data_IF_766202835921
#
_entry.id   IF_766202835921
#
_cell.length_a   1.000
_cell.length_b   1.000
_cell.length_c   1.000
_cell.angle_alpha   90.00
_cell.angle_beta   90.00
_cell.angle_gamma   90.00
#
_symmetry.space_group_name_H-M   'P 1'
#
loop_
_entity.id
_entity.type
_entity.pdbx_description
1 polymer ?
#
# COMPACT_ATOMS: atom_id res chain seq x y z
N UNK A 1 -45.30 4.90 -8.57
CA UNK A 1 -45.08 4.57 -7.49
C UNK A 1 -44.72 3.56 -6.64
N UNK A 2 -43.63 2.77 -6.08
CA UNK A 2 -42.92 2.35 -5.51
C UNK A 2 -41.66 2.24 -5.03
N UNK A 3 -41.38 3.35 -3.93
CA UNK A 3 -40.17 3.83 -3.48
C UNK A 3 -39.54 2.60 -3.09
N UNK A 4 -38.40 1.72 -3.29
CA UNK A 4 -38.10 0.75 -3.32
C UNK A 4 -36.77 1.35 -2.13
N UNK A 5 -36.69 1.58 -0.82
CA UNK A 5 -36.07 1.64 0.55
C UNK A 5 -34.75 0.99 0.35
N UNK A 6 -33.39 1.37 0.18
CA UNK A 6 -32.31 0.76 0.07
C UNK A 6 -32.36 -0.10 1.30
N UNK A 7 -32.65 -1.48 1.07
CA UNK A 7 -32.47 -2.35 1.91
C UNK A 7 -31.05 -2.90 2.88
N UNK A 8 -30.87 -2.30 3.80
CA UNK A 8 -30.23 -1.94 4.82
C UNK A 8 -29.99 -3.59 5.03
N UNK A 9 -28.90 -4.36 4.66
CA UNK A 9 -28.58 -5.53 5.29
C UNK A 9 -28.41 -5.98 7.09
N UNK A 10 -29.18 -6.87 7.51
CA UNK A 10 -28.71 -6.69 8.95
C UNK A 10 -27.49 -7.39 8.95
N UNK A 11 -26.27 -6.76 10.27
CA UNK A 11 -25.08 -7.21 10.13
C UNK A 11 -25.06 -9.07 10.85
N UNK A 12 -26.32 -9.05 11.67
CA UNK A 12 -26.63 -10.29 12.50
C UNK A 12 -26.49 -11.44 11.19
N UNK A 13 -27.69 -11.32 10.61
CA UNK A 13 -27.75 -12.11 9.51
C UNK A 13 -26.49 -12.16 8.13
N UNK A 14 -25.92 -11.31 8.06
CA UNK A 14 -24.26 -11.07 7.14
C UNK A 14 -23.56 -12.17 7.92
N UNK A 15 -23.16 -12.03 9.29
CA UNK A 15 -22.54 -12.61 10.32
C UNK A 15 -22.51 -13.97 9.88
N UNK A 16 -23.66 -14.45 10.34
CA UNK A 16 -24.68 -15.93 10.14
C UNK A 16 -24.54 -16.61 8.85
N UNK A 17 -24.30 -15.50 7.80
CA UNK A 17 -23.74 -16.04 6.15
C UNK A 17 -22.61 -16.68 6.30
N UNK A 18 -21.92 -15.11 6.43
CA UNK A 18 -20.54 -15.43 6.48
C UNK A 18 -19.59 -16.91 7.32
N UNK A 19 -20.49 -17.10 8.50
CA UNK A 19 -20.07 -17.99 9.49
C UNK A 19 -20.48 -18.98 8.78
N UNK A 20 -21.39 -19.54 7.90
CA UNK A 20 -21.89 -20.92 7.26
C UNK A 20 -21.26 -20.58 5.70
N UNK A 21 -21.01 -20.09 5.19
CA UNK A 21 -19.97 -19.88 3.99
C UNK A 21 -18.94 -20.45 4.82
N UNK A 22 -17.83 -19.51 5.55
CA UNK A 22 -16.58 -20.41 6.22
C UNK A 22 -17.05 -22.07 6.82
N UNK A 23 -17.90 -22.72 7.73
CA UNK A 23 -18.30 -23.73 8.05
C UNK A 23 -17.85 -24.83 6.82
N UNK A 24 -18.99 -24.35 5.22
CA UNK A 24 -19.02 -25.00 4.00
C UNK A 24 -17.55 -25.39 3.85
N UNK A 25 -16.99 -24.61 3.65
CA UNK A 25 -15.65 -24.42 3.04
C UNK A 25 -14.78 -25.03 3.91
N UNK A 26 -14.49 -25.08 4.96
CA UNK A 26 -13.58 -25.55 6.25
C UNK A 26 -14.22 -27.32 5.57
N UNK A 27 -15.32 -27.64 5.79
CA UNK A 27 -15.83 -29.37 5.67
C UNK A 27 -15.17 -29.71 4.27
N UNK A 28 -15.41 -28.50 3.31
CA UNK A 28 -14.83 -29.25 1.75
C UNK A 28 -13.07 -29.80 1.92
N UNK A 29 -12.38 -28.52 2.68
CA UNK A 29 -10.93 -28.79 2.93
C UNK A 29 -10.41 -29.51 3.70
N UNK A 30 -10.98 -29.36 4.86
CA UNK A 30 -10.74 -30.65 6.03
C UNK A 30 -11.90 -31.66 6.20
N UNK A 31 -12.61 -32.40 5.53
CA UNK A 31 -13.41 -33.22 5.76
C UNK A 31 -13.12 -34.26 7.56
N UNK A 32 -11.87 -34.50 7.29
CA UNK A 32 -11.76 -35.08 9.17
C UNK A 32 -12.00 -34.39 10.17
N UNK A 33 -11.98 -33.36 9.96
CA UNK A 33 -11.98 -32.13 11.43
C UNK A 33 -13.20 -31.31 11.43
N UNK A 34 -14.24 -31.63 10.34
CA UNK A 34 -15.48 -30.83 10.00
C UNK A 34 -16.30 -30.48 11.01
N UNK A 35 -16.30 -31.90 11.67
CA UNK A 35 -17.29 -31.97 12.95
C UNK A 35 -16.93 -31.45 14.08
N UNK A 36 -15.90 -31.22 14.11
CA UNK A 36 -15.23 -30.82 15.63
C UNK A 36 -14.83 -29.28 15.86
N UNK A 37 -14.13 -28.47 14.17
CA UNK A 37 -14.09 -27.10 13.93
C UNK A 37 -15.47 -26.26 14.28
N UNK A 38 -15.32 -25.36 15.17
CA UNK A 38 -16.54 -24.43 15.55
C UNK A 38 -15.79 -23.30 14.89
N UNK A 39 -17.49 -22.46 14.01
CA UNK A 39 -16.09 -21.08 13.34
C UNK A 39 -16.97 -20.14 14.16
N UNK A 40 -16.56 -19.21 14.85
CA UNK A 40 -16.41 -18.15 15.69
C UNK A 40 -16.39 -16.81 14.94
N UNK A 41 -17.00 -15.84 15.36
CA UNK A 41 -16.35 -14.52 14.78
C UNK A 41 -15.41 -13.91 14.76
N UNK A 42 -14.28 -14.93 15.87
CA UNK A 42 -12.60 -14.06 16.16
C UNK A 42 -11.89 -15.41 15.74
N UNK A 43 -12.34 -16.13 14.60
CA UNK A 43 -11.38 -17.16 14.56
C UNK A 43 -10.33 -16.85 13.23
N UNK A 44 -9.09 -17.15 13.58
CA UNK A 44 -8.00 -16.90 12.90
C UNK A 44 -8.10 -17.74 11.38
N UNK A 45 -8.67 -16.87 10.16
CA UNK A 45 -9.00 -17.84 8.66
C UNK A 45 -7.55 -18.70 8.21
N UNK A 46 -6.61 -18.59 8.73
CA UNK A 46 -5.29 -18.91 8.79
C UNK A 46 -5.04 -20.13 9.89
N UNK A 47 -4.98 -19.76 10.91
CA UNK A 47 -4.04 -20.19 12.23
C UNK A 47 -5.22 -21.11 12.54
N UNK A 48 -6.55 -21.17 12.60
CA UNK A 48 -7.83 -21.57 13.53
C UNK A 48 -8.65 -22.45 12.27
N UNK A 49 -8.86 -21.65 11.29
CA UNK A 49 -9.60 -22.36 10.38
C UNK A 49 -8.58 -22.71 8.82
N UNK A 50 -7.37 -22.87 8.81
CA UNK A 50 -6.59 -23.55 7.92
C UNK A 50 -6.53 -22.96 6.29
N UNK A 51 -6.85 -21.74 6.65
CA UNK A 51 -7.13 -21.05 5.08
C UNK A 51 -5.99 -20.55 4.29
N UNK A 52 -4.96 -21.37 3.78
CA UNK A 52 -4.33 -20.80 2.88
C UNK A 52 -4.86 -19.57 1.84
N UNK A 53 -3.80 -19.33 0.67
CA UNK A 53 -4.03 -18.15 0.01
C UNK A 53 -5.14 -18.86 -0.77
N UNK A 54 -5.35 -20.09 -1.87
CA UNK A 54 -6.20 -20.48 -2.72
C UNK A 54 -7.39 -20.65 -2.22
N UNK A 55 -7.71 -20.92 -0.82
CA UNK A 55 -8.97 -20.99 0.06
C UNK A 55 -9.41 -19.81 0.34
N UNK A 56 -8.62 -18.88 0.48
CA UNK A 56 -9.42 -17.76 0.73
C UNK A 56 -9.53 -17.04 -0.52
N UNK A 57 -8.63 -16.83 -1.95
CA UNK A 57 -9.57 -16.66 -3.13
C UNK A 57 -11.07 -17.40 -3.41
N UNK A 58 -10.69 -18.83 -2.88
CA UNK A 58 -12.39 -19.31 -2.64
C UNK A 58 -13.75 -18.81 -1.95
N UNK A 59 -12.52 -18.17 -1.10
CA UNK A 59 -13.87 -17.61 0.50
C UNK A 59 -14.33 -16.46 -0.54
N UNK A 60 -13.38 -15.62 -1.14
CA UNK A 60 -13.58 -14.46 -1.86
C UNK A 60 -14.96 -14.26 -2.75
N UNK A 61 -14.65 -15.28 -3.61
CA UNK A 61 -15.81 -15.66 -4.73
C UNK A 61 -16.57 -16.36 -3.82
N UNK A 62 -16.96 -16.57 -3.05
CA UNK A 62 -17.87 -17.61 -2.47
C UNK A 62 -19.08 -16.06 -1.72
N UNK A 63 -18.22 -15.55 -0.85
CA UNK A 63 -18.72 -14.10 -0.02
C UNK A 63 -18.98 -13.18 -1.23
N UNK A 64 -18.69 -13.08 -2.64
CA UNK A 64 -19.31 -11.83 -3.27
C UNK A 64 -20.51 -12.57 -4.18
N UNK A 65 -20.55 -13.89 -4.81
CA UNK A 65 -21.63 -14.14 -4.88
C UNK A 65 -22.39 -14.73 -4.40
N UNK A 66 -22.26 -15.21 -3.00
CA UNK A 66 -23.87 -15.09 -1.99
C UNK A 66 -24.29 -13.85 -1.62
N UNK A 67 -23.60 -13.20 -1.09
CA UNK A 67 -23.65 -11.45 -0.48
C UNK A 67 -23.84 -10.79 -1.49
N UNK A 68 -23.64 -10.52 -3.10
CA UNK A 68 -24.01 -10.17 -4.18
C UNK A 68 -23.20 -9.01 -3.88
N UNK A 69 -21.98 -8.75 -3.00
CA UNK A 69 -21.42 -7.66 -2.91
C UNK A 69 -19.94 -7.70 -3.81
N UNK A 70 -19.46 -6.73 -4.37
CA UNK A 70 -18.00 -6.73 -4.61
C UNK A 70 -16.58 -6.27 -3.22
N UNK A 71 -15.89 -6.73 -3.56
CA UNK A 71 -14.48 -6.63 -2.56
C UNK A 71 -13.56 -7.05 -3.20
N UNK A 72 -12.46 -5.68 -2.52
CA UNK A 72 -11.15 -5.65 -3.81
C UNK A 72 -10.49 -6.82 -3.13
N UNK A 73 -9.62 -7.09 -3.77
CA UNK A 73 -8.70 -8.45 -3.72
C UNK A 73 -7.93 -8.23 -2.34
N UNK A 74 -7.34 -6.81 -2.52
CA UNK A 74 -6.14 -6.17 -1.43
C UNK A 74 -7.01 -6.46 -0.09
N UNK A 75 -8.14 -5.59 0.32
CA UNK A 75 -8.75 -5.66 1.42
C UNK A 75 -9.00 -6.91 2.15
N UNK A 76 -9.35 -7.76 1.19
CA UNK A 76 -9.99 -9.21 1.77
C UNK A 76 -8.67 -9.85 2.16
N UNK A 77 -7.62 -9.53 1.42
CA UNK A 77 -6.43 -10.26 1.70
C UNK A 77 -5.78 -9.59 2.89
N UNK A 78 -6.33 -8.62 4.02
CA UNK A 78 -6.19 -8.35 5.00
C UNK A 78 -7.21 -8.96 6.02
N UNK A 79 -7.74 -9.41 5.82
CA UNK A 79 -8.90 -10.11 6.99
C UNK A 79 -8.51 -11.48 7.09
N UNK A 80 -8.48 -11.61 8.77
CA UNK A 80 -7.70 -11.94 9.66
C UNK A 80 -8.78 -13.04 10.60
N UNK A 81 -10.10 -12.19 10.26
CA UNK A 81 -10.90 -13.03 10.73
C UNK A 81 -12.40 -12.87 10.17
N UNK A 82 -13.52 -13.91 10.52
CA UNK A 82 -14.47 -13.32 10.48
C UNK A 82 -15.91 -12.05 10.41
N UNK A 83 -15.31 -11.40 11.98
CA UNK A 83 -15.41 -9.99 12.15
C UNK A 83 -14.73 -8.62 11.10
N UNK A 84 -13.32 -9.29 10.65
CA UNK A 84 -12.96 -8.50 9.69
C UNK A 84 -13.94 -8.84 8.36
N UNK A 85 -13.96 -9.74 7.70
CA UNK A 85 -15.10 -9.87 6.39
C UNK A 85 -16.33 -9.36 6.49
N UNK A 86 -16.99 -9.84 7.94
CA UNK A 86 -18.33 -8.67 8.27
C UNK A 86 -18.05 -7.56 8.07
N UNK A 87 -16.90 -6.58 8.30
CA UNK A 87 -17.11 -5.01 8.59
C UNK A 87 -16.55 -4.56 6.70
N UNK A 88 -15.84 -5.87 6.21
CA UNK A 88 -15.85 -5.05 4.80
C UNK A 88 -16.92 -5.02 4.00
N UNK A 89 -17.48 -6.40 4.19
CA UNK A 89 -19.28 -6.89 3.75
C UNK A 89 -20.17 -5.44 4.08
N UNK A 90 -19.89 -4.95 5.26
CA UNK A 90 -20.94 -3.42 5.59
C UNK A 90 -20.51 -2.72 4.82
N UNK A 91 -19.02 -2.46 5.25
CA UNK A 91 -18.52 -1.28 4.31
C UNK A 91 -18.86 -1.24 2.71
N UNK A 92 -18.88 -2.46 2.39
CA UNK A 92 -19.11 -2.50 0.54
C UNK A 92 -20.64 -2.03 0.46
N UNK A 93 -21.24 -2.27 1.00
CA UNK A 93 -23.14 -1.93 1.39
C UNK A 93 -23.43 -0.38 0.93
N UNK A 94 -22.56 -0.17 2.22
CA UNK A 94 -22.56 1.42 2.97
C UNK A 94 -22.28 2.01 1.59
N UNK A 95 -21.00 1.78 0.80
CA UNK A 95 -20.47 2.46 -0.51
C UNK A 95 -21.71 2.39 -1.50
N UNK A 96 -22.12 1.05 -1.66
CA UNK A 96 -23.36 0.70 -3.11
C UNK A 96 -24.62 2.14 -2.50
N UNK A 97 -24.82 1.64 -1.43
CA UNK A 97 -25.86 2.80 -0.65
C UNK A 97 -25.96 4.17 -0.87
N UNK A 98 -24.60 4.53 -0.76
CA UNK A 98 -24.18 5.93 -1.27
C UNK A 98 -24.15 6.51 -2.51
N UNK A 99 -24.43 5.75 -3.17
CA UNK A 99 -24.19 5.99 -4.67
C UNK A 99 -22.92 6.17 -5.07
N UNK A 100 -22.32 4.82 -5.94
CA UNK A 100 -20.91 5.82 -6.66
C UNK A 100 -20.57 6.89 -6.50
N UNK A 101 -19.37 7.52 -6.10
CA UNK A 101 -19.34 8.89 -6.09
C UNK A 101 -19.71 9.24 -7.83
N UNK A 102 -20.54 9.84 -8.12
CA UNK A 102 -20.40 10.50 -9.36
C UNK A 102 -18.95 10.70 -9.78
N UNK A 103 -18.07 9.82 -10.50
CA UNK A 103 -16.92 10.35 -11.17
C UNK A 103 -17.19 11.55 -11.90
N UNK A 104 -17.11 12.74 -11.49
CA UNK A 104 -17.01 13.95 -11.98
C UNK A 104 -15.41 13.75 -12.62
N UNK A 105 -15.81 14.29 -14.48
CA UNK A 105 -14.92 13.47 -15.18
C UNK A 105 -13.68 15.20 -14.70
N UNK A 106 -12.89 15.05 -13.99
CA UNK A 106 -12.00 15.55 -13.74
C UNK A 106 -10.88 16.46 -15.26
N UNK A 107 -11.92 17.44 -16.22
CA UNK A 107 -11.65 18.06 -17.29
C UNK A 107 -10.10 18.22 -16.95
N UNK A 108 -9.25 17.71 -17.05
CA UNK A 108 -7.68 17.84 -17.32
C UNK A 108 -7.70 19.20 -18.60
N UNK A 109 -7.18 20.77 -17.79
CA UNK A 109 -7.20 21.28 -18.18
C UNK A 109 -5.66 21.07 -19.63
N UNK A 110 -5.97 20.98 -20.67
CA UNK A 110 -4.77 20.84 -21.55
C UNK A 110 -3.94 21.02 -21.17
N UNK A 111 -2.52 20.46 -20.83
CA UNK A 111 -1.20 20.99 -20.32
C UNK A 111 -0.69 21.84 -21.90
N UNK A 112 -0.32 22.75 -21.65
CA UNK A 112 -0.15 23.21 -23.04
C UNK A 112 1.64 22.52 -22.97
N UNK A 113 1.48 21.52 -24.17
CA UNK A 113 2.78 20.93 -24.65
C UNK A 113 3.06 19.78 -24.04
N UNK A 114 4.39 19.11 -23.82
CA UNK A 114 4.86 18.18 -23.52
C UNK A 114 6.61 17.89 -23.25
N UNK A 115 6.83 16.91 -22.35
CA UNK A 115 8.37 17.02 -21.72
C UNK A 115 9.34 16.77 -22.82
N UNK A 116 9.29 17.05 -24.42
CA UNK A 116 9.82 15.99 -25.46
C UNK A 116 11.27 16.17 -24.85
N UNK A 117 11.66 17.18 -24.23
CA UNK A 117 13.15 17.32 -23.83
C UNK A 117 14.00 16.90 -22.58
N UNK A 118 12.65 16.27 -21.88
CA UNK A 118 13.31 15.40 -20.50
C UNK A 118 13.90 14.32 -20.73
N UNK A 119 14.73 13.87 -20.16
CA UNK A 119 15.29 12.34 -20.47
C UNK A 119 15.25 11.27 -19.60
N UNK A 120 14.65 12.23 -18.09
CA UNK A 120 15.05 11.38 -16.61
C UNK A 120 13.60 12.14 -16.03
N UNK A 121 12.99 10.98 -14.95
CA UNK A 121 11.62 10.99 -14.44
C UNK A 121 11.59 12.90 -13.59
N UNK A 122 12.82 12.73 -13.04
CA UNK A 122 12.74 14.47 -12.39
C UNK A 122 12.95 15.59 -13.69
N UNK A 123 13.75 15.29 -14.14
CA UNK A 123 13.35 16.62 -15.30
C UNK A 123 12.03 16.98 -15.76
N UNK A 124 11.35 15.41 -16.36
CA UNK A 124 9.63 15.66 -16.09
C UNK A 124 9.33 16.29 -15.04
N UNK A 125 9.44 15.53 -13.61
CA UNK A 125 8.68 16.31 -12.69
C UNK A 125 9.11 17.97 -12.72
N UNK A 126 10.09 18.58 -12.67
CA UNK A 126 10.70 20.24 -12.85
C UNK A 126 9.78 20.33 -13.97
N UNK A 127 9.47 20.00 -14.82
CA UNK A 127 9.02 20.64 -16.07
C UNK A 127 7.67 20.74 -15.89
N UNK A 128 6.80 19.77 -15.29
CA UNK A 128 5.40 20.23 -14.78
C UNK A 128 5.68 21.22 -13.50
N UNK A 129 6.12 21.14 -12.56
CA UNK A 129 6.35 22.19 -12.13
C UNK A 129 6.70 23.95 -12.33
N UNK A 130 7.32 23.80 -13.42
CA UNK A 130 7.57 25.57 -14.06
C UNK A 130 6.38 25.48 -14.44
N UNK A 131 5.24 24.74 -15.12
CA UNK A 131 4.45 25.18 -16.24
C UNK A 131 3.23 25.08 -15.12
N UNK A 132 3.00 24.21 -14.36
CA UNK A 132 1.57 24.37 -14.04
C UNK A 132 1.92 23.61 -12.21
N UNK A 133 2.72 24.49 -10.91
CA UNK A 133 3.34 23.87 -10.19
C UNK A 133 2.02 23.43 -9.30
N UNK A 134 0.64 23.87 -9.14
CA UNK A 134 -0.71 24.10 -8.36
C UNK A 134 -1.67 22.52 -8.81
N UNK A 135 -1.10 22.46 -10.16
CA UNK A 135 -1.77 21.32 -10.85
C UNK A 135 -1.77 20.30 -10.10
N UNK A 136 -3.04 19.63 -9.65
CA UNK A 136 -3.01 18.44 -9.05
C UNK A 136 -2.92 16.90 -9.75
N UNK A 137 -1.42 16.30 -9.08
CA UNK A 137 -1.07 14.90 -9.84
C UNK A 137 -1.31 13.54 -9.41
N UNK A 138 -1.54 13.42 -8.56
CA UNK A 138 -1.98 12.37 -7.65
C UNK A 138 -3.09 12.65 -6.58
N UNK A 139 -4.15 11.54 -6.42
CA UNK A 139 -5.31 11.95 -5.82
C UNK A 139 -5.32 10.48 -5.03
N UNK A 140 -5.25 10.39 -3.54
CA UNK A 140 -5.33 9.19 -2.52
C UNK A 140 -6.89 9.03 -2.64
N UNK A 141 -7.29 7.78 -2.86
CA UNK A 141 -8.45 6.82 -2.61
C UNK A 141 -8.03 6.21 -1.19
N UNK A 142 -9.22 5.99 -0.34
CA UNK A 142 -9.21 5.28 0.79
C UNK A 142 -10.75 4.74 0.73
N UNK A 143 -10.51 3.68 1.71
CA UNK A 143 -12.71 3.27 2.01
C UNK A 143 -13.11 4.06 2.19
N UNK A 144 -12.80 5.34 2.84
CA UNK A 144 -13.52 5.97 3.37
C UNK A 144 -13.79 7.17 1.97
N UNK A 145 -13.28 7.06 0.84
CA UNK A 145 -13.75 7.63 -0.49
C UNK A 145 -12.62 8.57 -0.74
N UNK A 146 -12.47 9.74 -1.69
CA UNK A 146 -11.49 10.68 -2.17
C UNK A 146 -10.92 11.11 -0.29
N UNK A 147 -9.52 10.84 -0.98
CA UNK A 147 -8.60 11.67 0.61
C UNK A 147 -7.80 12.66 -0.32
N UNK A 148 -6.90 12.81 1.06
CA UNK A 148 -5.47 13.91 0.26
C UNK A 148 -5.13 13.53 -1.38
N UNK A 149 -5.05 15.23 -1.90
CA UNK A 149 -4.27 15.00 -3.38
C UNK A 149 -3.16 15.41 -3.25
N UNK A 150 -2.20 15.15 -4.20
CA UNK A 150 -0.67 15.81 -4.14
C UNK A 150 -0.68 16.55 -5.51
N UNK A 151 -0.37 17.88 -5.50
CA UNK A 151 0.11 18.86 -6.54
C UNK A 151 1.80 18.43 -7.07
N UNK A 152 2.17 18.69 -8.36
CA UNK A 152 3.60 19.07 -8.78
C UNK A 152 4.11 19.36 -8.08
N UNK A 153 4.19 20.61 -7.49
CA UNK A 153 5.23 21.32 -6.31
C UNK A 153 5.11 20.85 -5.27
N UNK A 154 4.34 20.14 -4.92
CA UNK A 154 4.12 19.33 -3.53
C UNK A 154 5.42 18.11 -3.61
N UNK A 155 4.82 17.58 -4.58
CA UNK A 155 5.84 16.49 -5.14
C UNK A 155 7.41 16.60 -5.03
N UNK A 156 7.38 18.00 -5.73
CA UNK A 156 8.80 18.08 -5.80
C UNK A 156 9.18 18.65 -4.56
N UNK A 157 8.69 19.61 -3.26
CA UNK A 157 9.43 19.86 -2.47
C UNK A 157 9.66 18.80 -1.28
N UNK A 158 8.77 17.94 -1.38
CA UNK A 158 9.04 16.33 -0.67
C UNK A 158 9.43 15.62 -0.97
N UNK A 159 9.92 15.57 -2.43
CA UNK A 159 11.53 15.06 -3.19
C UNK A 159 12.28 15.53 -3.06
N UNK A 160 12.57 16.63 -2.72
CA UNK A 160 14.07 17.67 -2.26
C UNK A 160 14.23 17.50 -0.77
N UNK A 161 13.60 17.63 -0.10
CA UNK A 161 13.68 17.23 1.12
C UNK A 161 13.99 16.05 1.49
N UNK A 162 13.50 15.25 0.92
CA UNK A 162 13.92 13.56 1.67
C UNK A 162 15.34 13.56 0.40
N UNK A 163 15.62 14.16 -0.37
CA UNK A 163 16.80 13.86 -1.17
C UNK A 163 17.83 14.78 -0.78
N UNK A 164 17.98 15.34 0.14
CA UNK A 164 18.61 16.40 0.73
C UNK A 164 18.95 15.19 1.82
N UNK A 165 18.29 14.48 2.79
CA UNK A 165 18.79 14.07 3.97
C UNK A 165 19.08 12.76 3.68
N UNK A 166 18.99 12.13 2.24
CA UNK A 166 19.71 11.30 2.09
C UNK A 166 21.42 11.72 1.78
N UNK A 167 21.66 12.68 1.18
CA UNK A 167 22.79 13.34 0.44
C UNK A 167 23.42 13.54 1.74
N UNK A 168 22.85 14.18 3.00
CA UNK A 168 23.45 14.86 4.06
C UNK A 168 23.99 13.10 4.70
N UNK A 169 23.07 11.84 4.47
CA UNK A 169 23.50 10.72 5.40
C UNK A 169 24.67 10.03 3.93
N UNK A 170 25.18 10.57 3.59
CA UNK A 170 26.17 10.29 2.39
C UNK A 170 25.88 9.12 1.35
N UNK A 171 24.76 9.12 0.90
CA UNK A 171 24.32 8.35 0.02
C UNK A 171 25.14 8.24 -1.53
N UNK A 172 25.55 7.31 -1.89
CA UNK A 172 26.38 7.63 -2.72
C UNK A 172 25.64 7.02 -4.32
N UNK A 173 26.07 7.61 -5.42
CA UNK A 173 25.53 7.12 -6.80
C UNK A 173 24.73 5.51 -7.30
N UNK A 174 23.81 5.11 -7.34
CA UNK A 174 23.29 3.93 -7.47
C UNK A 174 23.17 3.47 -6.52
N UNK A 175 23.39 3.23 -5.45
CA UNK A 175 23.26 2.73 -4.03
C UNK A 175 21.64 2.73 -4.00
N UNK A 176 21.11 1.30 -3.34
CA UNK A 176 19.89 0.92 -3.27
C UNK A 176 19.18 1.66 -2.33
N UNK A 177 17.87 1.53 -2.56
CA UNK A 177 17.37 2.48 -1.15
C UNK A 177 15.92 2.04 -1.31
N UNK A 178 15.70 1.13 -0.26
CA UNK A 178 14.68 0.12 -0.03
C UNK A 178 13.33 1.10 0.42
N UNK A 179 11.93 1.17 -0.23
CA UNK A 179 11.30 1.85 0.36
C UNK A 179 10.36 0.69 1.20
N UNK A 180 9.57 0.79 2.37
CA UNK A 180 8.57 -0.15 3.16
C UNK A 180 7.84 1.12 3.52
N UNK A 181 6.75 1.37 2.77
CA UNK A 181 5.44 2.66 2.94
C UNK A 181 4.68 2.10 2.30
N UNK A 182 3.73 2.40 2.92
CA UNK A 182 2.56 1.85 2.41
C UNK A 182 2.26 2.99 1.12
N UNK A 183 1.03 2.86 0.50
CA UNK A 183 1.07 4.16 -0.77
C UNK A 183 0.06 5.64 -0.17
N UNK A 184 0.87 6.52 -0.59
CA UNK A 184 0.89 7.63 0.33
C UNK A 184 1.69 8.92 -0.32
N UNK A 185 1.49 9.80 0.58
CA UNK A 185 2.74 11.05 -0.03
C UNK A 185 4.09 10.31 0.38
N UNK A 186 4.06 10.12 1.74
CA UNK A 186 5.39 9.89 2.01
C UNK A 186 5.88 8.66 0.87
N UNK A 187 5.89 7.47 0.12
CA UNK A 187 6.00 6.90 -0.89
C UNK A 187 6.41 7.64 -2.06
N UNK A 188 5.38 8.26 -2.73
CA UNK A 188 6.12 9.10 -3.70
C UNK A 188 7.21 10.01 -3.43
N UNK A 189 7.27 10.66 -2.06
CA UNK A 189 8.06 11.52 -1.73
C UNK A 189 9.63 10.83 -1.93
N UNK A 190 9.50 9.42 -1.54
CA UNK A 190 10.55 8.56 -1.30
C UNK A 190 11.04 7.95 -2.40
N UNK A 191 10.38 7.26 -3.09
CA UNK A 191 10.67 7.44 -4.49
C UNK A 191 11.26 8.60 -5.47
N UNK A 192 10.87 9.56 -5.54
CA UNK A 192 10.88 10.77 -6.24
C UNK A 192 12.68 11.20 -5.71
N UNK A 193 12.41 11.42 -4.65
CA UNK A 193 13.49 11.59 -4.08
C UNK A 193 14.81 10.62 -3.85
N UNK A 194 14.31 9.80 -3.86
CA UNK A 194 15.76 8.95 -3.85
C UNK A 194 16.65 8.83 -5.40
N UNK A 195 15.53 9.09 -6.43
CA UNK A 195 16.18 9.12 -7.63
C UNK A 195 16.38 10.27 -8.00
N UNK A 196 16.04 11.64 -7.27
CA UNK A 196 16.94 13.08 -7.32
C UNK A 196 18.19 12.70 -6.54
N UNK A 197 18.38 11.93 -5.66
CA UNK A 197 19.66 11.99 -4.73
C UNK A 197 20.46 11.39 -5.70
N UNK A 198 20.23 10.23 -6.65
CA UNK A 198 21.31 9.75 -7.49
C UNK A 198 21.27 8.06 -7.21
N UNK A 199 20.15 7.55 -5.88
CA UNK A 199 20.08 6.04 -6.11
C UNK A 199 19.04 5.57 -6.33
N UNK A 200 18.67 3.78 -6.27
CA UNK A 200 17.64 3.28 -7.02
C UNK A 200 17.02 2.55 -6.02
N UNK A 201 15.31 3.50 -6.23
CA UNK A 201 14.06 3.06 -5.25
C UNK A 201 14.05 1.65 -5.65
N UNK A 202 13.98 0.80 -4.10
CA UNK A 202 13.59 -0.37 -4.36
C UNK A 202 12.13 -0.41 -3.36
N UNK A 203 11.00 -0.40 -4.19
CA UNK A 203 9.60 -0.92 -3.65
C UNK A 203 9.77 -2.12 -2.74
N UNK A 204 9.13 -1.81 -1.67
CA UNK A 204 8.81 -3.30 -0.72
C UNK A 204 7.23 -3.31 -0.38
N UNK A 205 6.17 -3.80 -0.19
CA UNK A 205 5.38 -3.84 0.84
C UNK A 205 5.49 -3.87 2.37
N UNK A 206 4.88 -3.16 3.06
CA UNK A 206 4.68 -3.10 4.60
C UNK A 206 4.29 -4.31 4.37
N UNK A 207 4.65 -5.09 6.53
CA UNK A 207 4.26 -6.39 6.39
C UNK A 207 2.75 -5.81 6.96
N UNK A 208 1.91 -6.76 6.33
CA UNK A 208 0.20 -6.97 6.41
C UNK A 208 -0.25 -7.61 7.83
N UNK A 209 0.41 -8.45 7.91
CA UNK A 209 -0.34 -9.52 9.04
C UNK A 209 0.90 -9.50 9.87
N UNK A 210 0.62 -9.54 11.41
CA UNK A 210 1.10 -10.19 12.57
C UNK A 210 1.57 -11.88 12.62
N UNK A 211 0.36 -12.49 12.24
CA UNK A 211 0.54 -14.04 12.17
C UNK A 211 1.45 -14.53 10.93
N UNK A 212 2.35 -13.67 10.17
CA UNK A 212 3.13 -14.08 9.12
C UNK A 212 4.30 -13.30 8.81
N UNK A 213 4.70 -13.18 10.27
CA UNK A 213 6.08 -11.73 10.54
C UNK A 213 7.02 -12.75 9.77
N UNK A 214 7.29 -14.22 10.42
CA UNK A 214 8.58 -15.05 9.97
C UNK A 214 8.65 -15.25 8.66
N UNK A 215 7.67 -15.28 7.61
CA UNK A 215 7.70 -15.16 6.15
C UNK A 215 7.64 -14.16 5.57
N UNK A 216 7.56 -12.57 6.21
CA UNK A 216 7.78 -11.57 5.67
C UNK A 216 9.13 -11.25 6.17
N UNK A 217 9.51 -11.46 7.45
CA UNK A 217 11.23 -11.21 7.87
C UNK A 217 11.85 -11.89 6.40
N UNK A 218 11.54 -13.15 6.03
CA UNK A 218 12.40 -14.22 4.96
C UNK A 218 12.51 -13.12 3.91
N UNK A 219 11.24 -13.19 3.58
CA UNK A 219 11.40 -12.28 2.20
C UNK A 219 11.91 -11.14 1.77
N UNK A 220 11.15 -10.08 2.57
CA UNK A 220 12.18 -8.93 2.85
C UNK A 220 13.38 -9.16 3.12
N UNK A 221 14.42 -9.69 3.77
CA UNK A 221 15.33 -10.09 3.84
C UNK A 221 16.19 -10.69 2.58
N UNK A 222 15.72 -11.32 1.73
CA UNK A 222 15.78 -11.80 0.56
C UNK A 222 15.98 -10.83 -0.56
N UNK A 223 14.76 -9.96 -0.40
CA UNK A 223 15.41 -8.73 -1.24
C UNK A 223 16.09 -7.76 -0.99
N UNK A 224 16.17 -7.56 0.15
CA UNK A 224 17.22 -6.37 0.59
C UNK A 224 18.51 -6.66 0.30
N UNK A 225 18.88 -8.26 0.33
CA UNK A 225 20.06 -8.97 0.45
C UNK A 225 20.95 -9.22 -1.26
N UNK A 226 19.24 -9.12 -1.87
CA UNK A 226 19.40 -9.75 -3.56
C UNK A 226 19.95 -7.81 -3.96
N UNK A 227 19.22 -6.92 -3.70
CA UNK A 227 19.41 -5.91 -3.91
C UNK A 227 20.37 -5.45 -3.31
N UNK A 228 21.36 -5.65 -2.25
CA UNK A 228 22.75 -5.33 -1.45
C UNK A 228 22.09 -3.38 -1.27
N UNK A 229 20.57 -3.14 -1.13
CA UNK A 229 20.38 -2.35 0.00
C UNK A 229 21.17 -1.75 1.36
N UNK A 230 21.10 -0.13 1.05
CA UNK A 230 22.01 0.38 1.69
C UNK A 230 21.09 1.32 3.37
N UNK A 231 20.22 1.57 2.29
CA UNK A 231 19.43 2.26 3.48
C UNK A 231 17.36 1.35 3.11
N UNK A 232 16.96 1.58 4.26
CA UNK A 232 15.96 1.44 4.14
C UNK A 232 14.63 2.39 4.40
N UNK A 233 13.85 2.94 4.13
CA UNK A 233 12.52 3.52 4.48
C UNK A 233 11.63 3.47 5.03
N UNK A 234 11.06 3.27 6.15
CA UNK A 234 9.76 3.26 7.00
C UNK A 234 8.96 4.27 7.31
N UNK A 235 7.86 3.74 8.33
CA UNK A 235 7.03 4.35 8.92
C UNK A 235 7.26 4.03 10.85
N UNK A 236 7.18 5.27 11.23
CA UNK A 236 7.19 4.55 12.65
C UNK A 236 6.39 3.46 13.63
N UNK A 237 5.43 2.87 13.07
CA UNK A 237 4.78 1.61 13.66
C UNK A 237 5.48 0.30 12.68
N UNK A 238 6.29 0.73 11.82
CA UNK A 238 7.06 -0.70 11.02
C UNK A 238 8.63 -0.61 11.31
N UNK A 239 9.06 0.59 12.24
CA UNK A 239 10.60 0.92 13.06
C UNK A 239 11.32 -0.63 13.48
N UNK A 240 9.90 -1.49 14.42
CA UNK A 240 10.91 -2.37 15.08
C UNK A 240 11.01 -3.58 14.22
N UNK A 241 9.97 -4.01 13.32
CA UNK A 241 10.27 -5.18 11.85
C UNK A 241 11.67 -4.51 10.86
N UNK A 242 11.55 -3.23 10.90
CA UNK A 242 12.64 -2.75 9.95
C UNK A 242 14.35 -2.89 10.48
N UNK A 243 14.16 -2.73 12.20
CA UNK A 243 15.26 -3.14 12.72
C UNK A 243 15.75 -4.18 12.90
N UNK A 244 14.86 -5.16 13.21
CA UNK A 244 15.01 -6.82 12.85
C UNK A 244 15.77 -7.18 11.57
N UNK A 245 15.21 -6.41 10.58
CA UNK A 245 15.86 -6.72 9.34
C UNK A 245 17.35 -6.13 9.25
N UNK A 246 17.55 -4.90 9.62
CA UNK A 246 19.20 -4.08 9.30
C UNK A 246 19.91 -5.24 10.60
N UNK A 247 19.37 -5.91 11.54
CA UNK A 247 20.42 -6.79 11.89
C UNK A 247 20.80 -7.52 11.47
N UNK A 248 19.85 -8.32 9.93
CA UNK A 248 19.95 -9.75 9.25
C UNK A 248 20.74 -9.44 8.24
N UNK A 249 20.61 -8.40 7.48
CA UNK A 249 21.06 -7.56 6.08
C UNK A 249 22.40 -7.03 5.98
N UNK A 250 23.49 -7.87 5.96
CA UNK A 250 25.43 -7.02 6.31
C UNK A 250 25.19 -5.70 5.67
N UNK A 251 24.20 -5.05 4.25
CA UNK A 251 24.67 -4.38 3.79
C UNK A 251 24.06 -2.63 4.23
N UNK A 252 22.45 -3.03 4.92
CA UNK A 252 22.01 -2.45 5.78
C UNK A 252 22.32 -1.35 6.71
N UNK A 253 22.75 -0.29 6.58
CA UNK A 253 23.35 0.28 7.24
C UNK A 253 22.37 1.59 7.88
N UNK A 254 21.47 1.83 7.31
CA UNK A 254 20.16 2.92 8.06
C UNK A 254 18.86 2.14 7.93
N UNK A 255 18.24 2.88 9.21
CA UNK A 255 17.39 2.89 9.16
C UNK A 255 16.27 3.82 9.37
N UNK A 256 15.54 4.74 8.21
CA UNK A 256 14.86 5.94 8.97
C UNK A 256 13.36 6.14 8.60
N UNK A 257 12.96 7.53 8.61
CA UNK A 257 11.63 7.19 8.79
C UNK A 257 11.72 8.39 7.56
N UNK A 258 10.46 8.85 6.86
CA UNK A 258 10.32 10.00 5.77
C UNK A 258 10.26 11.44 6.52
N UNK A 259 10.08 11.47 7.81
CA UNK A 259 10.21 12.90 8.13
C UNK A 259 11.68 12.78 9.38
N UNK A 260 12.45 11.68 9.77
CA UNK A 260 13.48 11.82 9.84
C UNK A 260 14.66 12.41 8.77
N UNK A 261 14.20 12.22 7.66
CA UNK A 261 15.36 12.29 6.67
C UNK A 261 14.75 13.68 6.44
N UNK A 262 13.64 14.20 6.25
CA UNK A 262 13.03 15.73 6.16
C UNK A 262 13.24 16.38 6.78
N UNK A 263 13.73 16.40 7.76
CA UNK A 263 13.48 16.96 9.64
C UNK A 263 15.57 17.84 9.32
N UNK A 264 15.95 17.94 8.14
CA UNK A 264 17.24 18.13 8.08
C UNK A 264 17.40 19.37 7.57
N UNK A 265 18.18 20.39 8.09
CA UNK A 265 18.28 21.67 7.73
C UNK A 265 19.21 21.94 5.96
N UNK A 266 19.67 20.82 5.62
CA UNK A 266 20.10 20.70 4.45
C UNK A 266 19.64 20.82 3.10
N UNK A 267 20.53 21.82 2.17
CA UNK A 267 19.65 21.99 0.83
C UNK A 267 19.95 20.98 -0.16
N UNK A 268 18.82 20.30 -1.04
CA UNK A 268 18.96 19.07 -1.75
C UNK A 268 20.02 20.28 -3.37
N UNK A 269 20.88 19.22 -3.59
CA UNK A 269 21.79 19.61 -4.28
C UNK A 269 21.60 18.74 -5.64
N UNK A 270 21.36 19.32 -6.73
CA UNK A 270 20.95 18.30 -8.08
C UNK A 270 22.56 17.93 -8.42
N UNK A 271 22.00 16.59 -8.97
CA UNK A 271 23.28 15.43 -9.57
C UNK A 271 22.59 15.41 -11.06
N UNK A 272 23.69 15.90 -11.48
CA UNK A 272 23.98 15.34 -13.27
C UNK A 272 23.65 13.80 -13.25
N UNK A 273 22.16 13.37 -13.58
CA UNK A 273 22.16 11.62 -13.55
C UNK A 273 22.03 12.08 -15.74
N UNK A 274 22.64 10.43 -15.98
CA UNK A 274 22.15 10.52 -17.23
C UNK A 274 21.36 8.94 -17.54
N UNK A 275 20.00 9.13 -18.68
CA UNK A 275 19.54 8.37 -18.92
C UNK A 275 20.14 6.58 -18.56
N UNK A 276 21.32 6.12 -18.91
CA UNK A 276 21.65 5.05 -18.56
C UNK A 276 21.90 4.97 -17.20
N UNK A 277 21.84 5.80 -16.17
CA UNK A 277 22.45 5.09 -14.74
C UNK A 277 20.93 4.83 -14.40
N UNK A 278 19.81 4.44 -14.96
CA UNK A 278 18.65 3.97 -14.11
C UNK A 278 18.39 2.41 -14.28
#
# INVERSE_FOLDING_TARGET
GMNGEPSHRDPQETLEALIRILQELVGELHPGRAASLRVSIDSALDRDLGLDSLARMELLVRVERQLGVALTERAFADAETPRDLLRMVMSAEAARAGGMPEVTPVRLEEAGGEPFRAETLSEVLHWHVQRHPDRLHIRFYSDAGEGEGLTYRQLLEGAEALAAGLQERGLQPLEPVAIMLPTGKDYFFSFMGILMAGGVPVPMYPPVRRSQIEEHLRRHRAILENCAAVTLITFPEAKTFGQLLKTQVETLRSLVTVEELSAGACSYRALSCRPQDT
#
